data_IF_380223364707
#
_entry.id   IF_380223364707
#
_cell.length_a   1.000
_cell.length_b   1.000
_cell.length_c   1.000
_cell.angle_alpha   90.00
_cell.angle_beta   90.00
_cell.angle_gamma   90.00
#
_symmetry.space_group_name_H-M   'P 1'
#
loop_
_entity.id
_entity.type
_entity.pdbx_description
1 polymer ?
#
# COMPACT_ATOMS: atom_id res chain seq x y z
N UNK A 1 -39.93 35.84 10.29
CA UNK A 1 -39.74 35.01 10.75
C UNK A 1 -38.58 34.04 9.80
N UNK A 2 -37.62 33.68 10.14
CA UNK A 2 -36.62 33.42 9.35
C UNK A 2 -36.76 31.71 9.97
N UNK A 3 -36.54 30.87 9.29
CA UNK A 3 -35.89 29.63 9.60
C UNK A 3 -35.32 28.84 9.24
N UNK A 4 -33.83 29.41 10.04
CA UNK A 4 -32.69 28.42 9.68
C UNK A 4 -32.90 27.14 10.22
N UNK A 5 -32.77 26.02 9.50
CA UNK A 5 -32.73 24.87 9.74
C UNK A 5 -31.31 24.32 9.75
N UNK A 6 -30.28 24.55 10.97
CA UNK A 6 -29.53 23.28 11.63
C UNK A 6 -29.04 22.92 10.74
N UNK A 7 -27.33 23.11 9.80
CA UNK A 7 -27.22 21.78 9.17
C UNK A 7 -26.90 20.92 10.52
N UNK A 8 -27.22 19.29 10.19
CA UNK A 8 -27.03 17.97 11.16
C UNK A 8 -25.28 17.67 10.88
N UNK A 9 -24.70 17.41 12.21
CA UNK A 9 -23.36 17.31 12.24
C UNK A 9 -23.15 16.14 12.34
N UNK A 10 -23.87 14.81 11.51
CA UNK A 10 -23.58 13.18 11.72
C UNK A 10 -23.48 12.96 10.58
N UNK A 11 -22.90 14.20 9.33
CA UNK A 11 -22.15 13.55 8.25
C UNK A 11 -21.01 13.47 9.21
N UNK A 12 -20.76 12.59 10.32
CA UNK A 12 -19.66 11.78 10.08
C UNK A 12 -19.23 10.87 8.85
N UNK A 13 -18.14 11.38 8.18
CA UNK A 13 -17.93 10.04 6.88
C UNK A 13 -17.35 8.83 7.72
N UNK A 14 -18.72 8.53 7.10
CA UNK A 14 -18.39 6.33 7.28
C UNK A 14 -16.51 6.45 6.82
N UNK A 15 -15.82 5.97 8.31
CA UNK A 15 -14.49 5.89 8.73
C UNK A 15 -14.32 4.35 8.30
N UNK A 16 -13.77 4.57 6.70
CA UNK A 16 -13.09 2.86 6.20
C UNK A 16 -12.41 2.30 7.08
N UNK A 17 -12.92 1.22 7.86
CA UNK A 17 -12.32 0.45 8.72
C UNK A 17 -11.43 -0.43 7.57
N UNK A 18 -10.98 0.06 6.51
CA UNK A 18 -9.98 -0.26 5.47
C UNK A 18 -8.63 0.02 5.68
N UNK A 19 -7.84 -1.09 5.49
CA UNK A 19 -6.64 -1.05 6.26
C UNK A 19 -5.81 -0.39 5.32
N UNK A 20 -5.15 0.85 5.21
CA UNK A 20 -4.67 1.72 4.49
C UNK A 20 -3.46 1.77 3.71
N UNK A 21 -3.06 0.82 2.45
CA UNK A 21 -1.97 0.62 2.10
C UNK A 21 -0.91 1.44 2.20
N UNK A 22 -1.05 2.69 2.48
CA UNK A 22 0.10 4.02 1.91
C UNK A 22 0.63 3.51 2.89
N UNK A 23 1.90 4.19 2.43
CA UNK A 23 3.32 4.83 3.85
C UNK A 23 3.08 5.75 4.20
N UNK A 24 4.03 6.09 5.28
CA UNK A 24 4.18 7.20 6.09
C UNK A 24 5.14 7.95 6.23
N UNK A 25 5.13 9.41 5.97
CA UNK A 25 6.59 9.88 6.86
C UNK A 25 6.22 10.13 7.89
N UNK A 26 7.19 9.85 8.73
CA UNK A 26 7.31 9.55 10.29
C UNK A 26 8.37 10.71 10.43
N UNK A 27 7.95 11.79 11.44
CA UNK A 27 9.29 12.10 12.68
C UNK A 27 9.72 11.44 13.73
N UNK A 28 10.78 11.25 13.75
CA UNK A 28 11.33 10.69 14.39
C UNK A 28 12.30 11.59 15.89
N UNK A 29 11.98 13.12 15.94
CA UNK A 29 12.33 13.81 16.98
C UNK A 29 11.14 14.10 18.01
N UNK A 30 11.80 14.44 18.32
CA UNK A 30 10.86 14.97 19.91
C UNK A 30 9.28 15.55 19.55
N UNK A 31 8.83 14.87 19.71
CA UNK A 31 6.83 15.48 19.41
C UNK A 31 6.63 16.77 19.58
N UNK A 32 6.70 17.30 20.74
CA UNK A 32 6.93 18.86 20.64
C UNK A 32 7.53 19.88 19.37
N UNK A 33 8.19 19.48 18.98
CA UNK A 33 9.30 20.35 17.88
C UNK A 33 8.19 19.39 16.49
N UNK A 34 7.40 18.72 16.35
CA UNK A 34 6.88 18.32 15.34
C UNK A 34 5.73 19.40 14.63
N UNK A 35 6.00 19.93 13.58
CA UNK A 35 4.62 20.86 13.01
C UNK A 35 4.55 20.39 11.96
N UNK A 36 3.29 19.76 11.73
CA UNK A 36 2.87 20.03 10.23
C UNK A 36 2.84 20.58 9.72
N UNK A 37 3.59 20.71 8.16
CA UNK A 37 3.40 21.92 7.37
C UNK A 37 3.87 21.39 5.64
N UNK A 38 3.42 21.71 5.03
CA UNK A 38 3.99 21.48 3.49
C UNK A 38 5.36 21.16 3.58
N UNK A 39 6.49 21.88 4.00
CA UNK A 39 7.51 21.59 4.53
C UNK A 39 8.56 20.52 5.00
N UNK A 40 6.68 19.39 5.64
CA UNK A 40 7.48 18.24 6.16
C UNK A 40 6.65 17.31 5.38
N UNK A 41 6.11 17.66 3.47
CA UNK A 41 6.02 16.48 3.19
C UNK A 41 7.16 15.81 2.20
N UNK A 42 6.56 14.64 1.76
CA UNK A 42 8.06 13.88 1.20
C UNK A 42 8.78 14.61 0.73
N UNK A 43 8.54 15.43 -0.80
CA UNK A 43 8.56 16.40 -1.42
C UNK A 43 9.03 17.79 -0.84
N UNK A 44 8.44 17.54 0.18
CA UNK A 44 9.24 19.22 1.14
C UNK A 44 10.65 19.20 1.82
N UNK A 45 11.13 17.92 2.46
CA UNK A 45 12.12 17.57 2.48
C UNK A 45 13.69 18.53 2.20
N UNK A 46 14.51 18.60 2.77
CA UNK A 46 15.92 19.69 2.53
C UNK A 46 16.56 18.62 1.54
N UNK A 47 17.28 19.31 0.97
CA UNK A 47 18.23 17.84 -0.03
C UNK A 47 19.32 17.71 0.93
N UNK A 48 19.70 16.39 0.47
CA UNK A 48 20.68 15.45 1.45
C UNK A 48 19.71 14.69 2.54
N UNK A 49 18.76 15.09 3.20
CA UNK A 49 17.95 14.67 4.02
C UNK A 49 18.85 13.25 4.51
N UNK A 50 18.39 12.78 5.26
CA UNK A 50 18.75 11.42 5.82
C UNK A 50 17.16 10.63 5.82
N UNK A 51 16.86 9.75 5.48
CA UNK A 51 15.71 9.13 5.78
C UNK A 51 15.90 7.80 5.78
N UNK A 52 15.26 7.31 7.06
CA UNK A 52 15.10 5.67 7.19
C UNK A 52 13.92 4.94 7.12
N UNK A 53 14.25 3.64 6.72
CA UNK A 53 13.27 3.02 6.22
C UNK A 53 14.16 1.01 6.64
N UNK A 54 12.60 0.54 6.47
CA UNK A 54 13.22 -1.18 7.22
C UNK A 54 12.89 -2.18 6.03
N UNK A 55 12.15 -1.28 4.57
CA UNK A 55 12.20 -2.55 3.59
C UNK A 55 12.82 -2.28 2.43
N UNK A 56 13.85 -2.79 1.66
CA UNK A 56 14.16 -2.91 0.69
C UNK A 56 13.37 -1.79 -0.64
N UNK A 57 12.27 -2.28 -0.39
CA UNK A 57 10.95 -2.06 -1.59
C UNK A 57 10.91 -0.09 -1.21
N UNK A 58 10.85 0.00 -0.05
CA UNK A 58 10.89 1.46 0.38
C UNK A 58 11.98 1.93 0.10
N UNK A 59 13.21 1.67 0.39
CA UNK A 59 14.49 2.30 -0.24
C UNK A 59 14.30 2.09 -1.36
N UNK A 60 14.71 1.18 -2.63
CA UNK A 60 14.33 1.34 -4.05
C UNK A 60 13.68 2.21 -4.38
N UNK A 61 12.08 2.24 -4.07
CA UNK A 61 10.99 3.68 -4.14
C UNK A 61 11.54 4.89 -3.92
N UNK A 62 12.05 4.78 -2.81
CA UNK A 62 12.69 6.26 -2.15
C UNK A 62 13.70 6.73 -2.89
N UNK A 63 14.75 5.95 -3.59
CA UNK A 63 16.18 6.36 -4.39
C UNK A 63 15.39 7.14 -5.81
N UNK A 64 14.26 6.78 -6.11
CA UNK A 64 13.84 7.55 -7.37
C UNK A 64 13.02 8.49 -7.01
N UNK A 65 11.81 8.35 -5.99
CA UNK A 65 11.09 9.67 -5.47
C UNK A 65 11.88 10.76 -5.32
N UNK A 66 13.56 10.68 -4.40
CA UNK A 66 14.32 11.33 -3.68
C UNK A 66 15.44 11.29 -4.34
N UNK A 67 15.82 11.07 -5.32
CA UNK A 67 17.68 10.69 -5.78
C UNK A 67 18.27 11.56 -5.02
N UNK A 68 18.40 12.69 -4.18
CA UNK A 68 18.87 13.39 -3.54
C UNK A 68 18.71 13.51 -2.02
N UNK A 69 18.12 12.33 -1.57
CA UNK A 69 17.91 11.73 -0.11
C UNK A 69 18.89 10.88 -0.09
N UNK A 70 19.36 10.92 1.64
CA UNK A 70 20.33 9.91 1.99
C UNK A 70 18.98 8.60 2.40
N UNK A 71 19.06 7.81 1.57
CA UNK A 71 18.23 6.66 2.16
C UNK A 71 18.79 5.59 2.75
N UNK A 72 18.33 5.29 4.29
CA UNK A 72 19.26 4.72 4.95
C UNK A 72 18.02 3.21 5.09
N UNK A 73 18.65 2.16 4.90
CA UNK A 73 17.92 1.04 5.17
C UNK A 73 18.15 0.33 6.84
N UNK A 74 17.19 0.21 7.58
CA UNK A 74 17.29 -0.42 9.10
C UNK A 74 16.67 -1.59 9.34
N UNK A 75 17.33 -2.34 9.44
CA UNK A 75 16.89 -3.62 9.99
C UNK A 75 16.63 -3.75 11.22
N UNK A 76 14.96 -4.07 11.31
CA UNK A 76 14.38 -4.63 13.22
C UNK A 76 15.36 -5.60 13.62
N UNK A 77 15.10 -6.04 14.56
CA UNK A 77 15.93 -6.87 15.57
C UNK A 77 14.84 -7.81 15.76
N UNK A 78 15.34 -8.99 16.31
CA UNK A 78 14.05 -9.75 16.67
C UNK A 78 13.24 -9.72 17.78
N UNK A 79 11.87 -9.53 17.85
CA UNK A 79 10.75 -9.12 18.20
C UNK A 79 10.70 -7.40 17.98
N UNK A 80 11.35 -6.56 17.46
CA UNK A 80 11.57 -5.80 17.35
C UNK A 80 10.16 -5.08 16.03
N UNK A 81 9.56 -4.31 16.63
CA UNK A 81 8.71 -3.73 16.06
C UNK A 81 9.48 -2.83 14.81
N UNK A 82 8.48 -2.35 13.85
CA UNK A 82 9.09 -1.50 12.48
C UNK A 82 9.14 0.25 13.31
N UNK A 83 8.45 0.24 13.95
CA UNK A 83 8.38 1.89 14.64
C UNK A 83 9.33 1.69 15.94
N UNK A 84 10.19 0.90 16.84
CA UNK A 84 10.71 0.90 17.72
C UNK A 84 12.00 0.80 16.68
N UNK A 85 12.46 -0.27 15.75
CA UNK A 85 13.55 -0.25 15.04
C UNK A 85 14.50 1.30 14.75
N UNK A 86 13.37 1.99 13.81
CA UNK A 86 13.24 2.87 12.87
C UNK A 86 13.44 4.17 14.14
N UNK A 87 13.31 4.36 15.38
CA UNK A 87 12.95 5.28 16.45
C UNK A 87 14.60 5.14 16.87
N UNK A 88 14.86 4.03 17.13
CA UNK A 88 16.35 3.41 18.13
C UNK A 88 17.39 3.56 17.18
N UNK A 89 17.63 3.69 16.09
CA UNK A 89 18.56 3.61 14.99
C UNK A 89 18.17 5.30 14.50
N UNK A 90 17.47 5.99 14.36
CA UNK A 90 16.90 7.57 14.61
C UNK A 90 18.05 8.18 15.56
N UNK A 91 17.45 7.43 17.00
CA UNK A 91 18.41 8.41 18.13
C UNK A 91 19.93 7.96 18.23
N UNK A 92 19.97 7.20 17.52
CA UNK A 92 21.57 6.51 17.23
C UNK A 92 22.60 7.56 16.50
N UNK A 93 21.64 7.49 15.09
CA UNK A 93 22.08 8.54 14.44
C UNK A 93 21.84 10.30 14.45
N UNK A 94 21.36 10.57 14.92
CA UNK A 94 20.69 12.19 15.33
C UNK A 94 19.54 11.88 13.60
N UNK A 95 18.83 10.91 13.09
CA UNK A 95 18.15 11.75 12.12
C UNK A 95 16.30 11.52 12.36
N UNK A 96 15.96 12.82 11.78
CA UNK A 96 14.59 12.92 12.05
C UNK A 96 13.22 12.26 11.05
N UNK A 97 13.92 11.36 10.30
CA UNK A 97 12.42 11.41 9.58
C UNK A 97 12.91 9.50 9.04
N UNK A 98 11.71 9.20 8.80
CA UNK A 98 11.51 7.54 8.73
C UNK A 98 10.63 7.68 7.31
N UNK A 99 10.21 6.38 6.83
CA UNK A 99 9.42 5.68 6.19
C UNK A 99 9.06 4.55 6.39
N UNK A 100 7.70 4.30 7.10
CA UNK A 100 7.00 3.41 7.23
C UNK A 100 5.72 3.00 6.88
N UNK A 101 5.14 1.67 7.08
CA UNK A 101 3.33 1.21 7.30
C UNK A 101 2.89 2.30 8.12
N UNK A 102 1.85 3.28 6.80
CA UNK A 102 1.07 3.90 8.02
C UNK A 102 0.05 3.36 8.93
N UNK A 103 -0.46 2.09 8.81
CA UNK A 103 -0.83 1.37 9.55
C UNK A 103 -0.30 1.06 11.06
N UNK A 104 1.32 0.79 10.67
CA UNK A 104 2.19 0.68 11.82
C UNK A 104 2.60 1.50 12.36
N UNK A 105 2.62 2.62 11.81
CA UNK A 105 2.62 3.88 12.57
C UNK A 105 1.24 4.24 13.33
N UNK A 106 -0.03 4.14 12.72
CA UNK A 106 -1.13 4.07 13.89
C UNK A 106 -1.01 3.09 14.93
N UNK A 107 -1.19 2.01 14.31
CA UNK A 107 -0.85 0.68 15.77
C UNK A 107 0.36 0.90 16.78
N UNK A 108 1.39 1.39 16.69
CA UNK A 108 2.46 1.71 17.69
C UNK A 108 2.13 3.30 18.19
N UNK A 109 0.94 3.81 18.10
CA UNK A 109 0.66 5.53 18.50
C UNK A 109 1.29 6.18 18.11
N UNK A 110 1.95 6.42 16.79
CA UNK A 110 2.90 7.71 15.92
C UNK A 110 2.08 8.34 15.41
N UNK A 111 0.79 8.29 15.26
CA UNK A 111 0.16 8.74 14.33
C UNK A 111 0.27 10.83 14.47
N UNK A 112 0.29 11.23 16.00
CA UNK A 112 0.43 12.48 15.94
C UNK A 112 2.06 13.47 15.52
N UNK A 113 3.02 12.08 14.80
CA UNK A 113 4.02 12.03 14.07
C UNK A 113 4.41 11.48 12.95
N UNK A 114 2.86 11.80 12.35
CA UNK A 114 2.61 11.19 10.83
C UNK A 114 2.75 12.67 10.03
N UNK A 115 3.70 12.91 9.73
CA UNK A 115 3.55 13.72 8.86
C UNK A 115 2.77 13.61 6.98
N UNK A 116 2.81 12.68 6.72
CA UNK A 116 1.98 12.67 5.36
C UNK A 116 2.08 11.03 5.18
N UNK A 117 0.61 10.83 4.66
CA UNK A 117 0.51 9.65 4.06
C UNK A 117 0.91 9.52 2.71
N UNK A 118 1.69 9.30 2.12
CA UNK A 118 2.41 9.10 0.91
C UNK A 118 1.24 8.53 -0.17
N UNK A 119 1.19 9.13 -1.06
CA UNK A 119 0.71 8.78 -2.21
C UNK A 119 1.46 7.74 -2.89
N UNK A 120 0.01 6.71 -3.38
CA UNK A 120 0.62 5.37 -3.81
C UNK A 120 1.66 5.20 -5.42
N UNK A 121 1.00 6.01 -6.11
CA UNK A 121 1.49 6.61 -7.50
C UNK A 121 3.76 6.84 -6.78
N UNK A 122 3.38 7.76 -5.65
CA UNK A 122 4.95 7.78 -4.75
C UNK A 122 5.76 6.83 -4.56
N UNK A 123 4.81 6.14 -3.37
CA UNK A 123 5.56 4.76 -2.68
C UNK A 123 4.41 3.69 -3.06
N UNK A 124 4.35 2.68 -4.16
CA UNK A 124 3.63 1.67 -4.09
C UNK A 124 3.69 0.81 -3.53
N UNK A 125 2.82 0.26 -2.36
CA UNK A 125 2.62 -1.01 -1.44
C UNK A 125 3.53 -2.05 -1.86
N UNK A 126 3.57 -2.78 -0.69
CA UNK A 126 3.93 -4.29 -0.87
C UNK A 126 2.42 -5.51 -1.24
N UNK A 127 2.22 -6.06 -1.82
CA UNK A 127 1.38 -7.33 -2.32
C UNK A 127 0.98 -7.61 -0.76
N UNK A 128 -0.55 -7.29 -0.79
CA UNK A 128 -0.93 -7.70 0.36
C UNK A 128 -1.23 -6.88 1.90
N UNK A 129 -0.01 -5.98 1.39
CA UNK A 129 -0.17 -4.53 2.88
C UNK A 129 -1.53 -4.51 3.34
N UNK A 130 -2.27 -4.00 2.40
CA UNK A 130 -3.54 -3.83 3.35
C UNK A 130 -4.80 -5.18 3.30
N UNK A 131 -4.21 -6.43 3.27
CA UNK A 131 -4.88 -7.13 3.71
C UNK A 131 -5.80 -7.67 5.15
N UNK A 132 -6.38 -7.70 5.22
CA UNK A 132 -7.07 -7.54 6.84
C UNK A 132 -6.10 -8.89 7.75
N UNK A 133 -6.54 -9.11 8.88
CA UNK A 133 -5.82 -9.72 9.91
C UNK A 133 -7.02 -11.21 9.46
N UNK A 134 -6.35 -12.26 9.22
CA UNK A 134 -6.79 -13.64 8.87
C UNK A 134 -7.04 -13.50 7.37
N UNK A 135 -7.35 -12.76 7.01
CA UNK A 135 -7.23 -12.87 5.10
C UNK A 135 -6.77 -13.93 4.60
N UNK A 136 -6.85 -14.86 3.76
CA UNK A 136 -6.41 -15.70 2.98
C UNK A 136 -7.20 -15.57 1.56
N UNK A 137 -6.93 -16.17 0.43
CA UNK A 137 -7.49 -16.75 -0.82
C UNK A 137 -8.01 -17.74 -0.48
N UNK A 138 -7.84 -18.89 0.29
CA UNK A 138 -9.02 -20.02 0.50
C UNK A 138 -10.36 -19.67 1.42
N UNK A 139 -10.20 -18.77 2.35
CA UNK A 139 -11.53 -17.91 3.10
C UNK A 139 -12.14 -16.96 1.64
N UNK A 140 -11.51 -16.49 1.04
CA UNK A 140 -11.75 -15.75 -0.15
C UNK A 140 -12.58 -16.24 -1.64
N UNK A 141 -12.33 -17.78 -1.37
CA UNK A 141 -12.96 -18.84 -2.39
C UNK A 141 -13.79 -19.24 -1.50
N UNK A 142 -14.18 -19.63 -0.16
CA UNK A 142 -15.49 -19.98 0.69
C UNK A 142 -16.14 -19.12 0.61
N UNK A 143 -16.04 -17.55 0.48
CA UNK A 143 -16.99 -16.69 0.87
C UNK A 143 -17.72 -16.30 -0.75
N UNK A 144 -16.47 -16.56 -1.86
CA UNK A 144 -16.83 -16.99 -3.56
C UNK A 144 -18.21 -18.06 -3.32
N UNK A 145 -17.91 -19.20 -3.09
CA UNK A 145 -19.19 -20.44 -2.72
C UNK A 145 -20.33 -19.96 -2.38
N UNK A 146 -20.03 -19.21 -1.34
CA UNK A 146 -21.10 -18.39 -0.20
C UNK A 146 -21.84 -17.53 -0.95
N UNK A 147 -21.74 -17.08 -2.06
CA UNK A 147 -22.09 -15.54 -2.67
C UNK A 147 -21.54 -13.98 -1.80
N UNK A 148 -20.36 -14.53 -1.25
CA UNK A 148 -19.92 -13.37 -0.21
C UNK A 148 -18.91 -12.74 -0.76
N UNK A 149 -18.79 -12.69 -1.95
CA UNK A 149 -17.24 -12.22 -2.19
C UNK A 149 -17.39 -11.05 -2.19
N UNK A 150 -16.07 -10.42 -1.76
CA UNK A 150 -16.75 -8.66 -1.75
C UNK A 150 -15.21 -7.94 -3.00
N UNK A 151 -15.24 -6.61 -3.29
CA UNK A 151 -14.38 -5.96 -4.14
C UNK A 151 -12.96 -6.01 -3.27
N UNK A 152 -13.00 -6.06 -1.98
CA UNK A 152 -11.57 -6.61 -1.37
C UNK A 152 -11.02 -7.90 -1.40
N UNK A 153 -11.82 -8.69 -1.62
CA UNK A 153 -11.42 -10.19 -2.10
C UNK A 153 -10.78 -10.46 -3.68
N UNK A 154 -10.98 -9.16 -4.01
CA UNK A 154 -11.52 -9.41 -5.48
C UNK A 154 -9.58 -9.12 -5.99
N UNK A 155 -9.69 -7.58 -5.39
CA UNK A 155 -8.51 -6.71 -5.19
C UNK A 155 -7.35 -7.56 -4.85
N UNK A 156 -7.56 -8.38 -3.29
CA UNK A 156 -6.33 -8.74 -2.56
C UNK A 156 -5.79 -10.10 -3.38
N UNK A 157 -6.39 -10.80 -4.42
CA UNK A 157 -6.72 -12.19 -4.92
C UNK A 157 -5.55 -11.58 -6.26
N UNK A 158 -5.75 -10.27 -6.67
CA UNK A 158 -4.61 -10.06 -8.17
C UNK A 158 -3.66 -9.69 -7.46
N UNK A 159 -3.61 -9.08 -5.92
CA UNK A 159 -2.53 -8.80 -5.59
C UNK A 159 -1.54 -10.14 -5.29
N UNK A 160 -2.09 -10.79 -4.67
CA UNK A 160 -1.96 -12.33 -4.32
C UNK A 160 -1.12 -13.36 -5.57
N UNK A 161 -2.30 -13.01 -6.85
CA UNK A 161 -1.69 -13.74 -7.60
C UNK A 161 -0.53 -13.16 -8.22
N UNK A 162 -0.31 -12.09 -8.54
CA UNK A 162 1.48 -11.23 -8.71
C UNK A 162 2.40 -11.94 -7.92
N UNK A 163 1.79 -12.10 -6.37
CA UNK A 163 3.06 -12.18 -5.52
C UNK A 163 3.51 -13.43 -5.59
N UNK A 164 2.70 -14.14 -6.02
CA UNK A 164 2.41 -15.92 -5.79
C UNK A 164 3.21 -16.45 -7.32
N UNK A 165 2.69 -15.78 -8.32
CA UNK A 165 3.29 -15.84 -9.98
C UNK A 165 4.49 -15.58 -9.97
N UNK A 166 5.47 -14.52 -9.38
CA UNK A 166 6.97 -13.75 -9.12
C UNK A 166 7.36 -14.53 -8.25
N UNK A 167 7.10 -15.06 -7.35
CA UNK A 167 7.85 -15.78 -6.34
C UNK A 167 8.73 -16.41 -6.84
N UNK A 168 10.48 -16.68 -6.81
CA UNK A 168 11.52 -17.43 -6.91
C UNK A 168 11.51 -17.31 -8.37
N UNK A 169 11.02 -16.34 -8.90
CA UNK A 169 11.38 -15.78 -10.30
C UNK A 169 12.31 -14.62 -10.01
N UNK A 170 11.93 -13.61 -9.54
CA UNK A 170 12.30 -12.37 -9.34
C UNK A 170 13.56 -12.39 -7.78
N UNK A 171 14.47 -11.34 -8.26
CA UNK A 171 15.20 -10.94 -6.77
C UNK A 171 15.12 -9.78 -6.85
N UNK A 172 14.94 -8.50 -7.49
CA UNK A 172 14.11 -7.28 -7.41
C UNK A 172 12.98 -7.10 -6.10
N UNK A 173 12.84 -5.71 -5.49
CA UNK A 173 11.67 -5.52 -4.26
C UNK A 173 10.10 -5.79 -5.72
N UNK A 174 9.46 -6.04 -5.02
CA UNK A 174 7.89 -5.99 -6.06
C UNK A 174 7.11 -5.16 -4.87
N UNK A 175 6.62 -4.32 -5.48
CA UNK A 175 5.40 -3.33 -5.32
C UNK A 175 4.20 -3.52 -5.78
N UNK A 176 2.86 -3.98 -5.40
CA UNK A 176 1.52 -4.51 -6.55
C UNK A 176 0.77 -3.67 -5.76
N UNK A 177 -0.65 -3.10 -6.04
CA UNK A 177 -1.29 -2.48 -5.55
C UNK A 177 -2.67 -2.50 -6.49
N UNK A 178 -3.59 -3.34 -6.50
CA UNK A 178 -5.09 -3.56 -6.82
C UNK A 178 -5.95 -2.85 -6.11
N UNK A 179 -6.96 -2.48 -7.37
CA UNK A 179 -8.41 -2.15 -7.14
C UNK A 179 -9.27 -2.02 -7.50
N UNK A 180 -10.82 -2.59 -6.73
CA UNK A 180 -11.61 -3.06 -7.22
C UNK A 180 -13.00 -2.21 -7.10
N UNK A 181 -13.65 -1.96 -8.21
CA UNK A 181 -14.81 -1.05 -8.06
C UNK A 181 -15.74 -1.99 -8.62
N UNK A 182 -17.19 -2.09 -7.99
CA UNK A 182 -18.79 -2.27 -8.07
C UNK A 182 -18.95 -1.63 -9.60
N UNK A 183 -19.67 -2.49 -10.46
CA UNK A 183 -20.11 -1.55 -11.65
C UNK A 183 -21.07 -0.62 -10.94
N UNK A 184 -21.66 0.29 -11.57
CA UNK A 184 -22.67 1.61 -11.49
C UNK A 184 -24.13 1.70 -10.43
N UNK A 185 -23.94 0.22 -10.46
CA UNK A 185 -25.37 0.06 -9.68
C UNK A 185 -25.13 -0.20 -8.06
N UNK A 186 -24.55 0.97 -7.55
CA UNK A 186 -23.97 1.23 -6.25
C UNK A 186 -25.89 0.52 -4.96
N UNK A 187 -24.87 -0.60 -4.69
CA UNK A 187 -25.35 -0.90 -3.17
C UNK A 187 -25.34 -2.80 -3.32
N UNK A 188 -24.22 -2.86 -2.24
CA UNK A 188 -23.53 -4.34 -1.90
C UNK A 188 -23.10 -5.28 -3.19
N UNK A 189 -21.70 -5.38 -3.03
CA UNK A 189 -21.41 -6.48 -3.78
C UNK A 189 -21.73 -7.78 -3.10
N UNK A 190 -22.33 -8.71 -3.44
CA UNK A 190 -22.87 -10.44 -3.38
C UNK A 190 -23.16 -10.72 -4.62
N UNK A 191 -22.10 -11.95 -4.69
CA UNK A 191 -22.13 -12.65 -5.96
C UNK A 191 -23.68 -13.16 -6.17
N UNK A 192 -24.69 -12.96 -5.63
CA UNK A 192 -25.94 -13.65 -6.05
C UNK A 192 -26.96 -12.74 -5.43
N UNK A 193 -27.40 -11.78 -4.73
CA UNK A 193 -28.47 -11.40 -4.91
C UNK A 193 -28.64 -10.66 -6.17
N UNK A 194 -29.71 -10.80 -7.34
CA UNK A 194 -30.26 -10.63 -8.38
C UNK A 194 -29.94 -9.28 -8.75
N UNK A 195 -28.86 -8.40 -8.94
CA UNK A 195 -28.48 -7.40 -9.54
C UNK A 195 -27.24 -7.23 -9.60
N UNK A 196 -26.42 -8.02 -8.85
CA UNK A 196 -24.91 -7.37 -8.71
C UNK A 196 -24.29 -7.81 -10.17
N UNK A 197 -23.56 -6.65 -10.30
CA UNK A 197 -23.08 -6.44 -11.50
C UNK A 197 -21.23 -6.96 -11.94
N UNK A 198 -20.76 -6.98 -12.77
CA UNK A 198 -19.22 -7.46 -12.76
C UNK A 198 -18.29 -6.39 -11.67
N UNK A 199 -17.36 -6.64 -11.32
CA UNK A 199 -16.43 -5.78 -10.96
C UNK A 199 -15.43 -5.43 -11.60
N UNK A 200 -15.01 -3.71 -11.99
CA UNK A 200 -14.29 -3.47 -12.42
C UNK A 200 -12.83 -3.70 -11.73
N UNK A 201 -11.83 -4.27 -11.64
CA UNK A 201 -10.35 -4.32 -11.45
C UNK A 201 -9.28 -3.68 -12.31
N UNK A 202 -8.04 -3.38 -11.89
CA UNK A 202 -6.85 -2.85 -12.32
C UNK A 202 -5.55 -3.40 -11.22
N UNK A 203 -5.27 -3.83 -11.51
CA UNK A 203 -3.51 -4.68 -10.53
C UNK A 203 -2.66 -3.07 -11.46
N UNK A 204 -1.95 -2.89 -10.60
CA UNK A 204 -0.57 -1.93 -10.71
C UNK A 204 0.60 -3.28 -9.91
N UNK A 205 1.64 -2.84 -10.54
CA UNK A 205 2.61 -4.03 -10.14
C UNK A 205 4.61 -3.45 -11.05
N UNK A 206 4.97 -3.22 -9.72
CA UNK A 206 6.21 -2.48 -10.11
C UNK A 206 7.24 -3.69 -9.51
N UNK A 207 8.34 -3.45 -10.17
CA UNK A 207 9.41 -4.68 -10.01
C UNK A 207 10.65 -3.25 -10.05
N UNK A 208 11.46 -2.99 -8.75
CA UNK A 208 12.48 -1.98 -8.89
C UNK A 208 13.27 -2.26 -7.82
N UNK A 209 14.77 -2.32 -7.98
CA UNK A 209 15.70 -1.74 -7.55
C UNK A 209 16.20 -0.11 -7.04
N UNK A 210 15.87 0.77 -7.30
CA UNK A 210 16.04 1.75 -7.39
C UNK A 210 16.96 2.24 -8.69
N UNK A 211 17.51 1.45 -9.48
CA UNK A 211 18.12 1.91 -10.68
C UNK A 211 17.32 1.79 -11.93
N UNK A 212 16.95 0.80 -11.60
CA UNK A 212 15.67 0.07 -12.96
C UNK A 212 14.46 -0.21 -12.32
N UNK A 213 13.62 0.34 -13.05
CA UNK A 213 11.81 -0.41 -12.70
C UNK A 213 11.27 -0.42 -13.70
N UNK A 214 10.34 -1.52 -13.66
CA UNK A 214 9.28 -2.46 -14.51
C UNK A 214 7.92 -1.87 -14.16
N UNK A 215 7.18 -1.56 -14.90
CA UNK A 215 5.51 -1.08 -14.32
C UNK A 215 4.61 -2.01 -15.07
N UNK A 216 4.01 -2.57 -14.95
CA UNK A 216 2.83 -3.15 -15.65
C UNK A 216 1.50 -2.79 -15.00
N UNK A 217 0.73 -2.81 -15.93
CA UNK A 217 -1.04 -2.24 -14.99
C UNK A 217 -1.34 -3.55 -16.01
N UNK A 218 -2.66 -4.25 -15.20
CA UNK A 218 -3.53 -4.85 -16.12
C UNK A 218 -4.94 -4.65 -15.51
N UNK A 219 -6.23 -4.10 -16.51
CA UNK A 219 -6.99 -4.17 -15.68
C UNK A 219 -7.96 -5.00 -16.47
N UNK A 220 -9.70 -5.05 -16.02
CA UNK A 220 -10.41 -6.17 -16.81
C UNK A 220 -11.87 -6.22 -15.93
N UNK A 221 -12.91 -6.88 -16.48
CA UNK A 221 -14.37 -6.76 -15.97
C UNK A 221 -13.87 -8.35 -15.36
N UNK A 222 -14.13 -8.10 -13.76
CA UNK A 222 -14.04 -9.68 -13.01
C UNK A 222 -15.73 -10.34 -12.53
N UNK A 223 -15.86 -11.44 -12.83
CA UNK A 223 -17.17 -11.95 -12.19
C UNK A 223 -16.81 -13.02 -10.83
N UNK A 224 -15.54 -13.54 -11.24
CA UNK A 224 -15.60 -15.06 -10.20
C UNK A 224 -13.34 -14.75 -9.40
N UNK A 225 -13.48 -14.94 -8.96
CA UNK A 225 -12.19 -14.85 -7.88
C UNK A 225 -10.90 -15.78 -9.09
N UNK A 226 -11.48 -16.72 -9.70
CA UNK A 226 -10.35 -16.82 -10.76
C UNK A 226 -9.71 -15.97 -11.87
N UNK A 227 -10.90 -15.38 -12.55
CA UNK A 227 -11.09 -14.27 -13.19
C UNK A 227 -9.75 -12.79 -12.73
N UNK A 228 -10.04 -12.57 -11.16
CA UNK A 228 -8.95 -11.69 -10.59
C UNK A 228 -7.88 -12.18 -10.20
N UNK A 229 -7.86 -14.03 -9.88
CA UNK A 229 -6.14 -14.66 -10.14
C UNK A 229 -5.62 -14.10 -11.39
N UNK A 230 -6.32 -14.51 -12.31
CA UNK A 230 -5.59 -14.56 -13.97
C UNK A 230 -5.21 -13.29 -14.30
N UNK A 231 -5.96 -12.06 -13.92
CA UNK A 231 -5.47 -10.87 -13.43
C UNK A 231 -4.72 -10.66 -13.41
N UNK A 232 -4.23 -10.90 -12.22
CA UNK A 232 -2.67 -10.63 -11.73
C UNK A 232 -1.56 -11.42 -12.60
N UNK A 233 -1.72 -12.39 -12.71
CA UNK A 233 -0.96 -13.60 -13.30
C UNK A 233 -0.52 -12.79 -14.82
N UNK A 234 -1.42 -12.44 -15.28
CA UNK A 234 -1.10 -11.43 -16.31
C UNK A 234 -0.23 -10.39 -16.34
N UNK A 235 -0.50 -9.84 -15.65
CA UNK A 235 0.26 -8.32 -15.02
C UNK A 235 1.90 -9.25 -14.53
N UNK A 236 2.02 -10.01 -14.03
CA UNK A 236 3.11 -10.99 -13.61
C UNK A 236 3.84 -10.90 -14.66
N UNK A 237 3.24 -12.29 -15.62
CA UNK A 237 3.80 -12.13 -17.21
C UNK A 237 4.36 -11.39 -18.01
N UNK A 238 3.70 -9.99 -18.00
CA UNK A 238 3.93 -9.10 -18.22
C UNK A 238 5.33 -8.03 -17.92
N UNK A 239 5.37 -8.59 -16.39
CA UNK A 239 6.99 -8.13 -15.84
C UNK A 239 8.13 -8.67 -16.25
N UNK A 240 7.50 -10.34 -16.35
CA UNK A 240 8.74 -11.44 -16.53
C UNK A 240 9.12 -11.09 -18.24
N UNK A 241 8.05 -10.52 -19.30
CA UNK A 241 8.39 -10.56 -20.43
C UNK A 241 9.31 -9.16 -20.85
N UNK A 242 8.55 -7.94 -19.81
CA UNK A 242 9.49 -6.99 -19.76
C UNK A 242 11.42 -6.90 -19.26
N UNK A 243 11.42 -8.62 -18.40
CA UNK A 243 12.86 -8.70 -18.33
C UNK A 243 13.36 -8.64 -16.71
N UNK A 244 11.87 -8.84 -16.00
CA UNK A 244 12.33 -8.65 -14.01
C UNK A 244 12.80 -9.67 -13.94
N UNK A 245 13.07 -10.71 -14.46
CA UNK A 245 14.22 -11.85 -13.85
C UNK A 245 15.32 -11.52 -13.94
N UNK A 246 15.76 -10.33 -14.33
CA UNK A 246 17.18 -10.17 -14.83
C UNK A 246 17.58 -8.52 -14.40
N UNK A 247 16.56 -8.07 -13.35
CA UNK A 247 17.00 -7.11 -12.28
C UNK A 247 17.62 -7.36 -11.19
N UNK A 248 18.88 -7.47 -10.41
CA UNK A 248 19.29 -7.35 -9.51
C UNK A 248 18.78 -6.88 -8.62
N UNK A 249 18.96 -7.56 -7.08
CA UNK A 249 18.50 -7.52 -6.04
C UNK A 249 18.80 -6.25 -5.68
#
# INVERSE_FOLDING_TARGET
>A
MENLASPDPTASGQTSSGLDAREALVWLGAEAEFTSSAATSIDGLATGVRILTTTRLRQAQLMIARPDARVVLCAPEAGESECEALMRVGAEQGTQWAVMGLQAAVDAGAEKRVAEAIDVGVLMPAPLQAAPEGWSLDAARQREKDSQLTTQDVALACEAAVANYLDGHIHAPLACLATATAGTNGARVSATAAGAGPVRAAVNAVVTNGSRTLRQRAAGRVETLAQAEQLGERAAQALLDAGAEAAPP
#
